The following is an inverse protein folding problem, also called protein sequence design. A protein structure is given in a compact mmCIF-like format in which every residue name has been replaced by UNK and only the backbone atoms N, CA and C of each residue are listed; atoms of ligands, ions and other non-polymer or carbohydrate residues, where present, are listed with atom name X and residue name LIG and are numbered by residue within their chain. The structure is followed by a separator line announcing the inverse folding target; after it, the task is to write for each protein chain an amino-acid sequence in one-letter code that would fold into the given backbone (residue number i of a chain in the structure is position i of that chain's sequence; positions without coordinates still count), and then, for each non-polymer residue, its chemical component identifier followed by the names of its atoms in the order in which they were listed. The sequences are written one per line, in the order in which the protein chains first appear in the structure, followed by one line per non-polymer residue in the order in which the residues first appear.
data_IF_491796370740
#
_entry.id   IF_491796370740
#
_cell.length_a   1.000
_cell.length_b   1.000
_cell.length_c   1.000
_cell.angle_alpha   90.00
_cell.angle_beta   90.00
_cell.angle_gamma   90.00
#
_symmetry.space_group_name_H-M   'P 1'
#
loop_
_entity.id
_entity.type
_entity.pdbx_description
1 polymer ?
#
# COMPACT_ATOMS: atom_id res chain seq x y z
N UNK A 1 27.73 -4.40 -1.35
CA UNK A 1 26.81 -4.33 -2.72
C UNK A 1 25.09 -4.64 -2.44
N UNK A 2 25.55 -5.84 -2.20
CA UNK A 2 23.98 -6.99 -2.00
C UNK A 2 23.13 -5.94 -0.76
N UNK A 3 23.87 -5.04 0.06
CA UNK A 3 22.45 -4.55 1.10
C UNK A 3 22.31 -3.51 0.21
N UNK A 4 23.15 -2.81 -0.19
CA UNK A 4 21.82 -1.31 -0.89
C UNK A 4 20.75 -1.70 -1.56
N UNK A 5 20.91 -3.52 -2.50
CA UNK A 5 19.81 -3.43 -3.45
C UNK A 5 18.49 -4.42 -2.73
N UNK A 6 18.75 -4.91 -1.44
CA UNK A 6 17.85 -5.11 -0.72
C UNK A 6 17.59 -4.23 0.22
N UNK A 7 17.70 -2.68 0.97
CA UNK A 7 17.22 -2.10 1.13
C UNK A 7 16.36 -0.81 0.34
N UNK A 8 16.76 -0.93 -1.26
CA UNK A 8 16.00 -0.03 -1.69
C UNK A 8 14.73 -0.76 -2.40
N UNK A 9 14.95 -1.95 -2.33
CA UNK A 9 14.03 -3.17 -2.54
C UNK A 9 12.66 -3.33 -1.85
N UNK A 10 13.43 -2.94 -0.35
CA UNK A 10 12.29 -2.63 0.64
C UNK A 10 11.67 -1.97 0.60
N UNK A 11 12.33 -0.54 0.12
CA UNK A 11 11.56 0.39 0.24
C UNK A 11 10.34 0.40 -0.43
N UNK A 12 10.84 0.13 -1.58
CA UNK A 12 10.02 -0.34 -3.07
C UNK A 12 8.90 -0.94 -2.54
N UNK A 13 8.86 -2.21 -2.10
CA UNK A 13 7.94 -2.84 -1.34
C UNK A 13 7.05 -1.92 -0.68
N UNK A 14 7.78 -0.73 0.52
CA UNK A 14 6.90 -0.15 1.83
C UNK A 14 6.24 0.89 0.82
N UNK A 15 7.03 1.15 -0.11
CA UNK A 15 6.05 2.56 -0.89
C UNK A 15 4.97 2.35 -2.16
N UNK A 16 5.18 1.31 -2.18
CA UNK A 16 4.00 0.61 -3.25
C UNK A 16 2.41 0.69 -2.38
N UNK A 17 2.38 -0.18 -1.17
CA UNK A 17 1.23 -0.14 -0.56
C UNK A 17 1.38 0.89 0.23
N UNK A 18 1.87 2.06 0.52
CA UNK A 18 1.44 3.21 0.81
C UNK A 18 0.98 4.20 -0.53
N UNK A 19 1.08 4.16 -0.83
CA UNK A 19 0.78 5.21 -2.71
C UNK A 19 -0.55 4.01 -2.94
N UNK A 20 -0.61 2.84 -2.81
CA UNK A 20 -2.00 2.25 -2.96
C UNK A 20 -3.31 2.65 -1.91
N UNK A 21 -2.68 2.82 -0.40
CA UNK A 21 -3.53 3.15 0.83
C UNK A 21 -3.96 4.69 0.55
N UNK A 22 -2.88 5.56 -0.04
CA UNK A 22 -2.74 7.11 0.07
C UNK A 22 -4.30 7.25 -1.24
N UNK A 23 -3.53 7.21 -2.57
CA UNK A 23 -4.80 6.64 -3.79
C UNK A 23 -6.20 6.72 -3.38
N UNK A 24 -6.31 5.03 -2.76
CA UNK A 24 -7.12 4.47 -2.39
C UNK A 24 -8.41 5.91 -1.48
N UNK A 25 -7.47 5.92 -0.50
CA UNK A 25 -8.16 7.06 0.72
C UNK A 25 -8.62 8.39 0.19
N UNK A 26 -8.12 8.81 -1.34
CA UNK A 26 -8.00 9.89 -2.51
C UNK A 26 -9.17 9.79 -2.98
N UNK A 27 -9.68 8.56 -3.01
CA UNK A 27 -10.53 8.39 -4.21
C UNK A 27 -11.71 7.73 -3.56
N UNK A 28 -11.86 7.50 -2.12
CA UNK A 28 -12.77 7.28 -1.60
C UNK A 28 -13.22 8.79 -0.87
N UNK A 29 -12.91 9.54 -0.77
CA UNK A 29 -12.74 10.73 -0.19
C UNK A 29 -13.37 11.67 -1.57
N UNK A 30 -13.06 11.37 -2.56
CA UNK A 30 -13.68 11.96 -3.80
C UNK A 30 -15.06 11.51 -4.11
N UNK A 31 -15.77 10.15 -3.71
CA UNK A 31 -16.76 10.02 -3.68
C UNK A 31 -17.72 10.13 -2.77
N UNK A 32 -16.98 10.68 -1.74
CA UNK A 32 -17.73 11.22 -0.47
C UNK A 32 -18.27 12.97 -1.02
N UNK A 33 -17.12 13.23 -1.82
CA UNK A 33 -17.48 14.72 -1.91
C UNK A 33 -18.64 14.68 -2.80
N UNK A 34 -18.26 14.07 -4.43
CA UNK A 34 -19.42 13.74 -5.31
C UNK A 34 -20.64 12.85 -5.24
N UNK A 35 -20.40 12.28 -4.31
CA UNK A 35 -21.97 11.61 -3.52
C UNK A 35 -21.71 10.14 -4.65
N UNK A 36 -20.59 9.65 -4.94
CA UNK A 36 -20.51 8.56 -6.23
C UNK A 36 -20.43 7.34 -5.12
N UNK A 37 -21.45 6.14 -4.83
CA UNK A 37 -21.14 5.33 -4.32
C UNK A 37 -20.27 4.78 -5.15
N UNK A 38 -19.90 4.65 -6.36
CA UNK A 38 -19.19 3.36 -7.24
C UNK A 38 -17.63 4.34 -6.62
N UNK A 39 -17.16 5.09 -6.56
CA UNK A 39 -15.98 5.77 -6.47
C UNK A 39 -15.25 5.28 -4.85
N UNK A 40 -16.58 5.71 -3.93
CA UNK A 40 -16.50 5.32 -2.65
C UNK A 40 -16.26 3.34 -2.53
N UNK A 41 -16.63 2.69 -3.19
CA UNK A 41 -16.08 1.38 -3.39
C UNK A 41 -15.08 1.24 -4.07
N UNK A 42 -14.57 2.01 -4.98
CA UNK A 42 -13.54 1.99 -5.26
C UNK A 42 -12.07 2.20 -4.63
N UNK A 43 -12.30 3.07 -3.91
CA UNK A 43 -11.12 3.61 -3.01
C UNK A 43 -11.01 2.67 -1.74
N UNK A 44 -12.22 2.06 -1.37
CA UNK A 44 -12.16 0.72 -0.22
C UNK A 44 -11.05 -0.17 -0.65
N UNK A 45 -11.19 -0.74 -2.04
CA UNK A 45 -11.46 -1.67 -2.69
C UNK A 45 -9.87 -1.56 -2.86
N UNK A 46 -9.44 -0.18 -3.23
CA UNK A 46 -8.18 0.27 -3.32
C UNK A 46 -7.14 -0.13 -2.02
N UNK A 47 -7.88 0.70 -0.56
CA UNK A 47 -7.24 0.45 -0.31
C UNK A 47 -7.19 -1.01 0.81
N UNK A 48 -7.63 -1.78 1.09
CA UNK A 48 -8.32 -2.84 1.53
C UNK A 48 -6.70 -3.37 0.26
N UNK A 49 -6.57 -3.55 -0.53
CA UNK A 49 -5.39 -4.41 -1.47
C UNK A 49 -4.22 -3.42 -1.12
N UNK A 50 -3.94 -2.39 -0.53
CA UNK A 50 -2.58 -1.68 -0.14
C UNK A 50 -2.54 -2.47 1.01
N UNK A 51 -3.44 -2.66 2.08
CA UNK A 51 -2.88 -3.22 3.49
C UNK A 51 -2.77 -4.68 3.02
N UNK A 52 -3.39 -5.38 1.78
CA UNK A 52 -2.91 -6.84 2.42
C UNK A 52 -1.48 -6.48 1.37
N UNK A 53 -1.16 -5.99 0.40
CA UNK A 53 0.01 -6.20 0.07
C UNK A 53 1.03 -5.26 1.03
N UNK A 54 0.54 -4.83 2.21
CA UNK A 54 1.34 -4.50 3.09
C UNK A 54 1.81 -5.56 4.06
N UNK A 55 1.11 -6.00 4.36
CA UNK A 55 0.61 -7.45 5.20
C UNK A 55 2.17 -8.39 4.87
N UNK A 56 1.67 -8.95 3.10
CA UNK A 56 2.06 -9.65 2.52
C UNK A 56 4.04 -9.61 2.43
N UNK A 57 4.06 -8.49 2.26
CA UNK A 57 5.44 -7.71 2.19
C UNK A 57 6.58 -7.93 3.34
N UNK A 58 5.51 -7.59 4.48
CA UNK A 58 6.06 -7.92 5.70
C UNK A 58 6.47 -8.85 6.28
N UNK A 59 5.46 -9.70 5.67
CA UNK A 59 5.81 -11.25 5.94
C UNK A 59 6.67 -11.96 5.20
N UNK A 60 6.77 -11.64 4.05
CA UNK A 60 8.02 -11.90 3.15
C UNK A 60 9.42 -11.35 3.68
N UNK A 61 9.31 -10.27 4.25
CA UNK A 61 10.64 -9.69 4.26
C UNK A 61 10.54 -9.46 5.97
N UNK A 62 10.51 -10.58 6.55
CA UNK A 62 10.63 -10.06 8.06
C UNK A 62 12.22 -9.36 8.71
N UNK A 63 11.58 -8.23 9.22
CA UNK A 63 12.71 -7.21 9.57
C UNK A 63 13.37 -7.68 10.53
N UNK A 64 13.12 -8.79 11.24
CA UNK A 64 13.82 -9.40 12.21
C UNK A 64 15.06 -10.88 11.43
N UNK A 65 14.62 -10.99 10.61
CA UNK A 65 15.69 -12.00 9.77
C UNK A 65 16.72 -10.87 9.27
N UNK A 66 16.85 -9.47 9.17
CA UNK A 66 17.75 -8.61 9.09
C UNK A 66 18.85 -8.45 10.37
N UNK A 67 18.27 -8.85 11.35
CA UNK A 67 19.19 -8.83 12.57
C UNK A 67 19.59 -9.79 13.19
#
# INVERSE_FOLDING_TARGET
MGKKRGFVGYLIGLLMPLILVLGGAGLAALGVVQGSLVLIVMGLIVVAAGVLWSVVVLELTNPFDWF
#
